data_IF_684753683760
#
_entry.id   IF_684753683760
#
_cell.length_a   1.000
_cell.length_b   1.000
_cell.length_c   1.000
_cell.angle_alpha   90.00
_cell.angle_beta   90.00
_cell.angle_gamma   90.00
#
_symmetry.space_group_name_H-M   'P 1'
#
loop_
_entity.id
_entity.type
_entity.pdbx_description
1 polymer ?
#
# COMPACT_ATOMS: atom_id res chain seq x y z
N UNK A 1 21.14 17.53 -6.02
CA UNK A 1 19.82 17.39 -5.78
C UNK A 1 19.86 15.82 -4.64
N UNK A 2 19.54 15.41 -4.10
CA UNK A 2 19.32 13.97 -3.23
C UNK A 2 18.28 13.48 -4.13
N UNK A 3 18.47 11.78 -4.78
CA UNK A 3 17.85 11.20 -5.75
C UNK A 3 17.67 10.50 -4.33
N UNK A 4 16.21 10.20 -3.82
CA UNK A 4 15.81 9.26 -2.61
C UNK A 4 15.66 7.85 -3.96
N UNK A 5 15.91 6.51 -3.82
CA UNK A 5 15.65 5.03 -4.13
C UNK A 5 15.35 4.38 -3.18
N UNK A 6 14.97 2.97 -2.75
CA UNK A 6 14.64 2.18 -1.83
C UNK A 6 14.36 1.10 -2.86
N UNK A 7 14.82 0.02 -2.26
CA UNK A 7 14.57 -1.43 -2.64
C UNK A 7 12.82 -1.86 -2.52
N UNK A 8 12.66 -2.75 -3.38
CA UNK A 8 11.66 -4.06 -2.98
C UNK A 8 11.47 -4.50 -1.45
N UNK A 9 12.27 -4.68 -0.69
CA UNK A 9 12.77 -5.19 1.11
C UNK A 9 12.42 -3.94 1.58
N UNK A 10 13.29 -2.86 1.41
CA UNK A 10 12.59 -1.25 2.16
C UNK A 10 10.86 -1.11 2.06
N UNK A 11 10.60 -1.02 1.03
CA UNK A 11 9.27 -0.89 0.94
C UNK A 11 8.27 -2.13 1.23
N UNK A 12 8.48 -2.94 1.54
CA UNK A 12 7.98 -4.55 1.69
C UNK A 12 7.90 -4.41 3.90
N UNK A 13 8.88 -3.62 4.18
CA UNK A 13 9.19 -3.27 5.56
C UNK A 13 7.80 -2.25 5.85
N UNK A 14 7.36 -1.91 5.35
CA UNK A 14 6.04 -0.68 5.33
C UNK A 14 4.62 -1.14 4.93
N UNK A 15 4.70 -1.79 3.99
CA UNK A 15 3.25 -2.62 3.32
C UNK A 15 3.59 -3.94 2.61
N UNK A 16 2.71 -4.81 3.09
CA UNK A 16 2.90 -6.67 2.62
C UNK A 16 2.82 -6.81 1.67
N UNK A 17 2.17 -5.54 0.59
CA UNK A 17 2.07 -5.60 -0.77
C UNK A 17 2.93 -5.67 -2.06
N UNK A 18 3.40 -7.01 -2.45
CA UNK A 18 4.41 -7.06 -3.24
C UNK A 18 4.03 -6.53 -4.33
N UNK A 19 3.19 -6.18 -5.14
CA UNK A 19 2.73 -5.33 -6.53
C UNK A 19 3.13 -4.05 -5.98
N UNK A 20 2.70 -3.43 -4.95
CA UNK A 20 2.91 -2.05 -4.60
C UNK A 20 4.46 -1.90 -4.48
N UNK A 21 4.84 -2.95 -3.29
CA UNK A 21 6.83 -2.46 -3.20
C UNK A 21 6.95 -2.29 -4.77
N UNK A 22 6.84 -3.12 -5.65
CA UNK A 22 7.68 -3.57 -6.97
C UNK A 22 7.53 -2.76 -7.74
N UNK A 23 6.17 -1.50 -7.76
CA UNK A 23 6.30 0.05 -9.12
C UNK A 23 6.40 0.61 -8.16
N UNK A 24 6.41 1.08 -7.08
CA UNK A 24 7.36 2.21 -5.98
C UNK A 24 8.42 2.11 -6.33
N UNK A 25 9.10 1.00 -6.00
CA UNK A 25 10.49 0.85 -6.37
C UNK A 25 10.95 1.43 -7.68
N UNK A 26 10.14 0.74 -8.73
CA UNK A 26 10.11 1.02 -10.23
C UNK A 26 9.89 2.51 -11.10
N UNK A 27 9.01 3.11 -10.13
CA UNK A 27 8.78 4.01 -10.35
C UNK A 27 9.81 5.62 -9.39
N UNK A 28 10.66 5.37 -8.86
CA UNK A 28 12.03 5.75 -8.42
C UNK A 28 13.45 6.00 -9.55
N UNK A 29 14.22 6.72 -9.64
CA UNK A 29 14.49 7.47 -7.97
C UNK A 29 13.41 9.47 -7.57
N UNK A 30 13.30 9.01 -6.75
CA UNK A 30 12.10 10.78 -6.26
C UNK A 30 12.85 11.70 -6.02
N UNK A 31 12.49 12.79 -6.58
CA UNK A 31 13.62 14.04 -6.50
C UNK A 31 13.39 14.31 -4.90
N UNK A 32 12.30 14.11 -4.18
CA UNK A 32 12.02 14.56 -2.99
C UNK A 32 10.89 13.82 -2.30
N UNK A 33 10.69 13.89 -0.61
CA UNK A 33 9.77 13.38 -0.34
C UNK A 33 8.41 13.48 -0.48
N UNK A 34 7.78 14.50 -0.66
CA UNK A 34 6.21 14.82 -1.76
C UNK A 34 6.23 14.63 -2.84
N UNK A 35 7.15 13.87 -3.88
CA UNK A 35 6.98 13.26 -5.25
C UNK A 35 7.21 11.79 -5.23
N UNK A 36 8.05 11.39 -3.71
CA UNK A 36 7.66 10.11 -3.67
C UNK A 36 6.28 9.74 -2.43
N UNK A 37 5.65 10.10 -1.98
CA UNK A 37 4.41 10.23 -1.32
C UNK A 37 2.98 9.91 -2.13
N UNK A 38 3.73 10.92 -3.31
CA UNK A 38 2.45 11.52 -3.79
C UNK A 38 2.48 9.84 -4.96
N UNK A 39 3.60 9.61 -5.31
CA UNK A 39 3.70 8.70 -6.19
C UNK A 39 3.21 7.17 -5.38
N UNK A 40 3.59 7.11 -3.94
CA UNK A 40 2.72 5.92 -3.35
C UNK A 40 1.46 6.19 -3.30
N UNK A 41 0.51 7.36 -3.37
CA UNK A 41 -0.69 7.29 -2.96
C UNK A 41 -1.23 6.77 -4.77
N UNK A 42 -1.02 7.29 -5.49
CA UNK A 42 -1.13 7.29 -7.04
C UNK A 42 -1.24 5.81 -7.08
N UNK A 43 0.15 5.03 -6.86
CA UNK A 43 -0.09 3.45 -7.34
C UNK A 43 -1.41 2.79 -5.69
N UNK A 44 -0.87 2.98 -4.80
CA UNK A 44 -1.61 2.33 -4.11
C UNK A 44 -3.95 2.63 -4.29
N UNK A 45 -3.81 3.90 -4.77
CA UNK A 45 -5.21 4.02 -5.46
C UNK A 45 -5.28 3.44 -6.93
N UNK A 46 -4.18 3.17 -7.47
CA UNK A 46 -4.33 1.99 -8.82
C UNK A 46 -5.27 3.13 -9.55
N UNK A 47 -4.50 4.59 -9.79
CA UNK A 47 -4.54 5.40 -10.29
C UNK A 47 -4.04 5.45 -11.97
N UNK A 48 -4.51 4.88 -12.53
CA UNK A 48 -3.91 4.55 -13.96
C UNK A 48 -3.15 5.87 -14.40
N UNK A 49 -1.79 5.81 -14.12
CA UNK A 49 -1.25 6.86 -15.30
C UNK A 49 -1.84 6.84 -16.36
N UNK A 50 -2.08 8.23 -17.16
CA UNK A 50 -2.48 8.48 -18.14
C UNK A 50 -1.44 7.79 -18.93
N UNK A 51 -2.57 6.82 -20.06
CA UNK A 51 -1.83 5.95 -21.10
C UNK A 51 -1.21 7.05 -21.71
N UNK A 52 0.29 7.02 -22.16
CA UNK A 52 0.95 7.80 -23.31
C UNK A 52 -0.31 7.83 -23.78
N UNK A 53 0.11 8.85 -24.87
CA UNK A 53 -0.95 8.76 -26.30
C UNK A 53 -1.11 7.84 -27.38
N UNK A 54 0.49 7.32 -27.04
CA UNK A 54 0.49 6.35 -28.68
C UNK A 54 -0.40 5.06 -28.20
N UNK A 55 -0.45 4.51 -26.89
CA UNK A 55 -1.55 3.50 -26.74
C UNK A 55 -2.96 3.47 -26.89
N UNK A 56 -3.56 5.08 -27.37
CA UNK A 56 -4.84 5.16 -27.24
C UNK A 56 -5.54 4.87 -28.69
N UNK A 57 -4.51 4.86 -29.97
CA UNK A 57 -4.97 4.75 -30.83
C UNK A 57 -5.20 3.55 -31.77
N UNK A 58 -5.32 2.39 -30.54
CA UNK A 58 -6.29 1.08 -30.88
C UNK A 58 -7.06 0.81 -30.21
N UNK A 59 -7.25 1.28 -29.18
CA UNK A 59 -8.49 1.28 -28.28
C UNK A 59 -9.74 2.03 -28.83
N UNK A 60 -9.89 2.78 -29.63
CA UNK A 60 -10.89 3.63 -29.91
C UNK A 60 -11.87 2.91 -31.31
N UNK A 61 -11.29 1.66 -31.72
CA UNK A 61 -12.09 0.78 -32.54
C UNK A 61 -12.73 -0.15 -32.57
N UNK A 62 -12.64 -0.64 -30.91
CA UNK A 62 -13.33 -1.63 -30.19
C UNK A 62 -14.53 -1.64 -29.31
N UNK A 63 -14.69 -0.15 -28.88
CA UNK A 63 -15.82 0.20 -27.73
C UNK A 63 -16.37 1.48 -28.35
N UNK A 64 -17.91 1.66 -28.26
CA UNK A 64 -18.35 2.83 -28.27
C UNK A 64 -18.91 3.19 -27.20
N UNK A 65 -18.52 2.77 -26.38
CA UNK A 65 -18.88 3.19 -24.56
C UNK A 65 -17.29 3.35 -23.70
N UNK A 66 -16.24 4.73 -23.87
CA UNK A 66 -15.14 5.34 -23.11
C UNK A 66 -15.36 5.71 -21.90
N UNK A 67 -16.81 5.63 -21.53
CA UNK A 67 -17.49 5.74 -19.82
C UNK A 67 -16.46 5.38 -18.56
N UNK A 68 -16.38 3.65 -18.96
CA UNK A 68 -15.99 2.81 -18.16
C UNK A 68 -14.81 2.25 -17.85
N UNK A 69 -13.66 2.95 -17.97
CA UNK A 69 -12.28 2.99 -17.19
C UNK A 69 -13.02 2.57 -15.94
N UNK A 70 -13.10 0.90 -15.35
CA UNK A 70 -13.28 -0.32 -14.33
C UNK A 70 -11.64 0.37 -13.75
N UNK A 71 -11.31 1.29 -12.61
CA UNK A 71 -10.59 1.22 -11.78
C UNK A 71 -10.63 -0.38 -11.61
N UNK A 72 -9.56 -1.03 -12.43
CA UNK A 72 -9.41 -2.41 -12.20
C UNK A 72 -8.40 -2.43 -10.30
N UNK A 73 -9.45 -2.27 -9.49
CA UNK A 73 -8.68 -2.39 -7.86
C UNK A 73 -8.00 -3.54 -7.53
N UNK A 74 -6.74 -3.10 -7.47
CA UNK A 74 -6.02 -4.41 -6.60
C UNK A 74 -6.22 -5.05 -5.68
N UNK A 75 -7.46 -5.43 -5.11
CA UNK A 75 -8.05 -6.73 -4.46
C UNK A 75 -7.03 -7.70 -3.39
N UNK A 76 -5.98 -7.72 -4.45
CA UNK A 76 -4.88 -9.18 -4.58
C UNK A 76 -3.86 -8.43 -3.51
N UNK A 77 -3.52 -7.28 -4.23
CA UNK A 77 -2.75 -6.96 -3.56
C UNK A 77 -2.87 -5.78 -1.77
N UNK A 78 -4.08 -5.51 -1.69
CA UNK A 78 -4.81 -4.87 -0.68
C UNK A 78 -4.71 -6.23 0.37
N UNK A 79 -5.43 -7.16 -0.10
CA UNK A 79 -5.04 -8.49 1.16
C UNK A 79 -3.83 -8.24 1.09
N UNK A 80 -2.55 -8.96 0.70
CA UNK A 80 -1.50 -8.99 0.83
C UNK A 80 -1.00 -8.14 1.97
N UNK A 81 -1.46 -6.83 1.76
CA UNK A 81 -1.20 -5.93 2.55
C UNK A 81 -1.48 -5.59 3.77
N UNK A 82 -3.01 -6.36 3.71
CA UNK A 82 -3.81 -6.84 5.63
C UNK A 82 -3.27 -7.75 5.93
N UNK A 83 -3.08 -8.99 4.79
CA UNK A 83 -3.21 -10.17 5.86
C UNK A 83 -0.89 -9.79 6.61
N UNK A 84 -0.22 -9.33 5.77
CA UNK A 84 1.05 -9.04 7.15
C UNK A 84 0.67 -7.86 8.03
N UNK A 85 -0.26 -7.56 8.72
CA UNK A 85 -0.27 -6.93 10.26
C UNK A 85 -0.68 -8.22 11.20
N UNK A 86 -0.04 -7.30 12.13
CA UNK A 86 -0.64 -8.10 14.00
C UNK A 86 -2.24 -7.81 13.46
N UNK A 87 -3.04 -8.87 14.33
CA UNK A 87 -4.01 -8.50 14.88
C UNK A 87 -4.20 -7.21 15.99
N UNK A 88 -4.81 -6.70 16.36
CA UNK A 88 -4.85 -5.76 17.45
C UNK A 88 -5.00 -6.49 18.38
N UNK A 89 -4.50 -6.24 19.57
CA UNK A 89 -4.52 -6.86 20.93
C UNK A 89 -3.20 -7.73 21.06
N UNK A 90 -2.57 -8.45 19.80
CA UNK A 90 -1.91 -9.56 19.57
C UNK A 90 -0.85 -9.06 20.49
N UNK A 91 -0.04 -10.42 21.52
CA UNK A 91 1.11 -10.13 22.21
C UNK A 91 2.07 -10.91 22.04
N UNK A 92 1.79 -11.70 20.69
CA UNK A 92 2.65 -12.65 20.27
C UNK A 92 3.98 -12.15 20.22
N UNK A 93 5.25 -12.74 20.08
CA UNK A 93 6.64 -12.75 20.00
C UNK A 93 7.24 -12.27 18.26
N UNK A 94 6.36 -12.88 17.35
CA UNK A 94 6.28 -12.15 16.09
C UNK A 94 6.22 -10.54 15.84
N UNK A 95 4.92 -9.99 16.93
CA UNK A 95 4.80 -8.44 16.17
C UNK A 95 6.62 -7.83 16.49
N UNK A 96 6.03 -6.80 15.30
CA UNK A 96 7.60 -6.08 15.29
C UNK A 96 7.42 -5.24 16.20
N UNK A 97 8.81 -4.36 16.34
CA UNK A 97 8.85 -3.45 16.88
C UNK A 97 8.00 -2.08 16.83
N UNK A 98 7.74 -1.90 15.65
CA UNK A 98 7.31 -1.06 14.84
C UNK A 98 5.46 -0.96 14.98
N UNK A 99 4.88 -2.24 14.92
CA UNK A 99 3.92 -2.57 15.07
C UNK A 99 3.67 -2.41 16.58
N UNK A 100 4.14 -2.83 17.59
CA UNK A 100 4.33 -2.17 19.15
C UNK A 100 3.91 -1.40 19.39
N UNK A 101 4.96 0.00 18.69
CA UNK A 101 5.22 1.36 18.89
C UNK A 101 3.54 2.12 18.22
N UNK A 102 3.03 1.04 17.48
CA UNK A 102 1.40 1.63 16.64
C UNK A 102 0.83 1.04 17.98
N UNK A 103 0.64 0.36 18.60
CA UNK A 103 -0.55 -0.29 19.31
C UNK A 103 -0.22 0.24 20.72
N UNK A 104 1.25 0.58 20.99
CA UNK A 104 1.16 1.00 22.39
C UNK A 104 0.29 1.80 23.53
N UNK A 105 -0.38 3.13 22.63
CA UNK A 105 -1.17 3.96 23.41
C UNK A 105 -2.57 3.09 23.56
N UNK A 106 -2.94 2.10 23.08
CA UNK A 106 -3.94 1.76 22.58
C UNK A 106 -4.03 0.12 24.35
N UNK A 107 -3.05 -0.25 23.82
CA UNK A 107 -2.58 -1.33 24.82
C UNK A 107 -1.91 -0.63 26.42
N UNK A 108 -2.01 0.85 26.12
CA UNK A 108 -1.97 1.30 28.01
C UNK A 108 -3.25 1.59 28.32
N UNK A 109 -3.88 1.79 27.95
CA UNK A 109 -5.12 2.27 28.06
C UNK A 109 -6.47 1.22 28.30
N UNK A 110 -6.52 -0.01 27.02
CA UNK A 110 -6.65 -1.08 27.42
C UNK A 110 -7.54 -1.25 28.38
N UNK A 111 -8.50 -2.08 29.20
CA UNK A 111 -8.89 -3.04 29.93
C UNK A 111 -8.90 -4.23 29.69
N UNK A 112 -9.06 -5.29 31.12
CA UNK A 112 -8.85 -6.62 30.88
C UNK A 112 -10.32 -6.92 30.05
N UNK A 113 -11.26 -6.51 29.94
CA UNK A 113 -12.82 -6.71 29.36
C UNK A 113 -11.86 -6.56 27.60
N UNK A 114 -11.70 -5.26 27.46
CA UNK A 114 -11.35 -4.93 26.17
C UNK A 114 -10.60 -5.75 25.57
N UNK A 115 -9.58 -6.08 26.43
CA UNK A 115 -8.32 -7.24 25.68
C UNK A 115 -9.20 -8.48 25.51
N UNK A 116 -10.09 -9.08 26.52
CA UNK A 116 -10.92 -10.40 26.22
C UNK A 116 -11.87 -10.19 24.73
N UNK A 117 -12.82 -9.20 25.00
CA UNK A 117 -13.78 -8.97 23.60
C UNK A 117 -12.65 -8.89 22.43
N UNK A 118 -10.96 -8.54 22.01
CA UNK A 118 -10.64 -8.73 20.99
C UNK A 118 -9.62 -10.31 20.66
N UNK A 119 -10.18 -11.17 21.56
CA UNK A 119 -9.96 -12.31 21.18
C UNK A 119 -10.50 -13.53 21.01
N UNK A 120 -11.87 -12.84 21.60
CA UNK A 120 -13.18 -13.69 21.11
C UNK A 120 -13.74 -13.87 19.88
#
# INVERSE_FOLDING_TARGET
MASFSWTEEDVLRCCGSKRFAKELTSASPFSDLHHAIQSACEIWSNKVAPLSPSSLLSITLIDPFPHLLILEIDVVGWLEAFAAHPLIGSIFPSVSQWSKEEQSAAMATANDTTLQELVD
#
